data_IF_598378903000
#
_entry.id   IF_598378903000
#
_cell.length_a   1.000
_cell.length_b   1.000
_cell.length_c   1.000
_cell.angle_alpha   90.00
_cell.angle_beta   90.00
_cell.angle_gamma   90.00
#
_symmetry.space_group_name_H-M   'P 1'
#
loop_
_entity.id
_entity.type
_entity.pdbx_description
1 polymer ?
#
# COMPACT_ATOMS: atom_id res chain seq x y z
N UNK A 1 -52.40 -47.31 4.49
CA UNK A 1 -52.57 -45.69 5.16
C UNK A 1 -51.96 -44.46 4.45
N UNK A 2 -52.75 -44.21 3.21
CA UNK A 2 -51.73 -43.23 2.39
C UNK A 2 -51.57 -42.05 2.42
N UNK A 3 -50.17 -41.57 1.80
CA UNK A 3 -49.22 -40.33 1.92
C UNK A 3 -49.89 -39.36 0.99
N UNK A 4 -50.06 -37.96 0.71
CA UNK A 4 -50.65 -37.04 0.04
C UNK A 4 -49.37 -35.91 0.07
N UNK A 5 -48.37 -36.48 -1.13
CA UNK A 5 -47.76 -35.03 -1.54
C UNK A 5 -48.09 -33.88 -1.89
N UNK A 6 -48.49 -32.65 -1.87
CA UNK A 6 -48.37 -31.56 -2.57
C UNK A 6 -47.67 -30.91 -3.09
N UNK A 7 -47.87 -30.45 -4.17
CA UNK A 7 -46.88 -30.45 -4.75
C UNK A 7 -46.97 -29.00 -4.96
N UNK A 8 -45.66 -28.18 -4.62
CA UNK A 8 -45.63 -26.84 -4.75
C UNK A 8 -45.27 -25.99 -6.00
N UNK A 9 -46.33 -25.52 -6.57
CA UNK A 9 -45.86 -24.68 -8.18
C UNK A 9 -45.11 -23.33 -7.65
N UNK A 10 -43.80 -23.47 -8.45
CA UNK A 10 -43.17 -22.51 -8.46
C UNK A 10 -43.39 -21.25 -9.43
N UNK A 11 -44.08 -20.12 -8.97
CA UNK A 11 -44.42 -19.21 -10.43
C UNK A 11 -42.76 -18.42 -10.30
N UNK A 12 -42.48 -18.56 -11.46
CA UNK A 12 -41.37 -17.66 -12.41
C UNK A 12 -41.97 -16.15 -12.23
N UNK A 13 -41.90 -15.34 -11.55
CA UNK A 13 -41.84 -13.66 -11.69
C UNK A 13 -40.83 -13.10 -12.57
N UNK A 14 -41.07 -13.09 -14.19
CA UNK A 14 -39.93 -12.13 -14.74
C UNK A 14 -40.38 -11.01 -14.89
N UNK A 15 -39.08 -10.36 -14.58
CA UNK A 15 -39.71 -8.61 -14.27
C UNK A 15 -38.45 -8.09 -15.26
N UNK A 16 -39.63 -7.85 -16.26
CA UNK A 16 -38.67 -6.78 -17.13
C UNK A 16 -37.93 -5.51 -16.71
N UNK A 17 -36.97 -5.12 -16.47
CA UNK A 17 -35.96 -3.93 -16.25
C UNK A 17 -35.90 -3.52 -17.47
N UNK A 18 -36.43 -2.29 -18.06
CA UNK A 18 -35.60 -1.59 -19.74
C UNK A 18 -34.99 -0.44 -18.92
N UNK A 19 -33.54 -1.12 -19.14
CA UNK A 19 -32.84 -0.16 -18.92
C UNK A 19 -32.47 0.78 -19.65
N UNK A 20 -32.68 2.28 -19.20
CA UNK A 20 -32.60 3.36 -19.78
C UNK A 20 -31.26 4.00 -20.18
N UNK A 21 -30.69 3.63 -21.22
CA UNK A 21 -29.60 3.74 -21.56
C UNK A 21 -28.87 4.84 -21.43
N UNK A 22 -28.24 6.06 -20.83
CA UNK A 22 -27.54 6.82 -20.49
C UNK A 22 -25.97 6.58 -20.89
N UNK A 23 -25.73 6.91 -21.92
CA UNK A 23 -24.28 6.60 -22.13
C UNK A 23 -22.96 7.39 -21.29
N UNK A 24 -23.02 6.27 -20.60
CA UNK A 24 -21.63 6.74 -19.69
C UNK A 24 -20.14 5.99 -20.06
N UNK A 25 -19.40 6.38 -20.45
CA UNK A 25 -18.55 5.70 -21.07
C UNK A 25 -17.50 5.09 -19.94
N UNK A 26 -18.00 4.35 -19.62
CA UNK A 26 -16.92 3.38 -18.32
C UNK A 26 -16.05 3.29 -19.18
N UNK A 27 -14.75 3.46 -19.09
CA UNK A 27 -13.43 3.99 -19.45
C UNK A 27 -13.09 1.92 -18.60
N UNK A 28 -12.82 1.21 -19.55
CA UNK A 28 -12.73 0.13 -19.44
C UNK A 28 -11.25 0.07 -18.55
N UNK A 29 -11.35 -0.65 -17.28
CA UNK A 29 -10.61 -0.58 -16.08
C UNK A 29 -9.63 -2.21 -16.50
N UNK A 30 -8.30 -1.46 -16.45
CA UNK A 30 -7.67 -2.22 -17.52
C UNK A 30 -7.43 -4.07 -16.28
N UNK A 31 -7.15 -4.95 -17.31
CA UNK A 31 -7.45 -6.31 -16.96
C UNK A 31 -6.58 -6.42 -15.65
N UNK A 32 -5.65 -5.84 -15.68
CA UNK A 32 -4.40 -5.96 -14.62
C UNK A 32 -4.69 -5.64 -13.29
N UNK A 33 -5.49 -4.35 -13.15
CA UNK A 33 -6.55 -3.63 -12.08
C UNK A 33 -5.25 -2.50 -11.31
N UNK A 34 -4.60 -2.11 -12.43
CA UNK A 34 -4.03 -0.64 -12.08
C UNK A 34 -4.72 0.35 -11.92
N UNK A 35 -4.92 1.66 -11.34
CA UNK A 35 -5.26 2.78 -11.44
C UNK A 35 -4.52 3.51 -11.74
N UNK A 36 -4.87 4.33 -12.95
CA UNK A 36 -4.23 5.80 -13.16
C UNK A 36 -4.98 6.85 -12.83
N UNK A 37 -4.29 7.16 -11.92
CA UNK A 37 -5.39 9.12 -11.42
C UNK A 37 -4.78 10.12 -12.67
N UNK A 38 -5.55 10.66 -13.12
CA UNK A 38 -5.60 11.75 -14.17
C UNK A 38 -6.38 13.00 -13.52
N UNK A 39 -5.26 13.89 -13.49
CA UNK A 39 -5.68 15.16 -13.37
C UNK A 39 -4.76 16.56 -14.34
N UNK A 40 -5.75 17.76 -14.52
CA UNK A 40 -5.17 18.63 -15.44
C UNK A 40 -4.22 18.90 -14.74
N UNK A 41 -2.80 19.38 -15.32
CA UNK A 41 -1.59 19.42 -15.01
C UNK A 41 -1.67 21.00 -14.68
N UNK A 42 -1.09 21.33 -13.50
CA UNK A 42 -1.19 23.12 -13.03
C UNK A 42 0.33 23.72 -12.53
N UNK A 43 0.81 22.87 -12.84
CA UNK A 43 2.62 23.20 -12.93
C UNK A 43 3.37 21.95 -13.17
N UNK A 44 4.82 21.87 -13.75
CA UNK A 44 5.77 20.45 -13.76
C UNK A 44 6.75 20.47 -12.58
N UNK A 45 6.62 21.13 -11.39
CA UNK A 45 6.73 20.82 -9.74
C UNK A 45 7.27 19.43 -9.81
N UNK A 46 6.25 18.28 -9.69
CA UNK A 46 6.44 17.18 -9.38
C UNK A 46 7.02 15.86 -10.68
N UNK A 47 6.95 17.08 -12.03
CA UNK A 47 7.04 15.74 -13.33
C UNK A 47 8.61 15.28 -13.26
N UNK A 48 7.79 14.46 -13.02
CA UNK A 48 9.04 12.52 -13.19
C UNK A 48 9.68 12.52 -15.07
N UNK A 49 10.44 11.75 -14.91
CA UNK A 49 11.07 11.76 -16.46
C UNK A 49 10.59 9.72 -16.26
N UNK A 50 10.16 8.95 -15.57
CA UNK A 50 9.38 7.61 -15.34
C UNK A 50 7.67 7.75 -14.47
N UNK A 51 7.12 7.25 -14.63
CA UNK A 51 5.50 7.01 -14.00
C UNK A 51 6.21 6.80 -12.93
N UNK A 52 5.61 7.21 -11.79
CA UNK A 52 5.38 6.80 -10.24
C UNK A 52 4.26 5.34 -9.84
N UNK A 53 4.18 4.23 -9.59
CA UNK A 53 3.49 3.78 -8.94
C UNK A 53 3.71 3.15 -7.55
N UNK A 54 2.32 3.95 -7.30
CA UNK A 54 2.39 3.50 -5.52
C UNK A 54 1.39 2.16 -5.17
N UNK A 55 2.05 1.53 -4.07
CA UNK A 55 1.73 0.10 -3.16
C UNK A 55 1.32 0.33 -1.97
N UNK A 56 0.18 0.19 -1.37
CA UNK A 56 -0.51 -0.16 -0.57
C UNK A 56 -0.05 -0.97 0.34
N UNK A 57 -0.13 -0.75 1.61
CA UNK A 57 0.35 -1.38 2.78
C UNK A 57 -0.40 -3.23 3.09
N UNK A 58 -0.18 -3.46 4.38
CA UNK A 58 -1.10 -4.67 4.24
C UNK A 58 -2.53 -3.84 4.81
N UNK A 59 -3.36 -4.56 4.68
CA UNK A 59 -5.24 -4.63 4.61
C UNK A 59 -5.44 -3.10 3.49
N UNK A 60 -4.41 -2.92 2.84
CA UNK A 60 -5.15 -1.63 2.00
C UNK A 60 -5.82 -2.12 0.46
N UNK A 61 -5.79 -0.86 0.08
CA UNK A 61 -6.29 -1.13 -1.26
C UNK A 61 -6.19 0.52 -2.18
N UNK A 62 -6.66 0.36 -3.77
CA UNK A 62 -5.93 1.86 -3.87
C UNK A 62 -7.56 2.38 -4.34
N UNK A 63 -8.46 2.46 -4.42
CA UNK A 63 -9.50 2.62 -4.81
C UNK A 63 -11.06 1.80 -4.26
N UNK A 64 -12.16 2.21 -3.13
CA UNK A 64 -12.99 1.64 -2.73
C UNK A 64 -14.10 2.48 -2.98
N UNK A 65 -15.09 2.40 -4.04
CA UNK A 65 -16.50 3.25 -4.68
C UNK A 65 -16.14 3.37 -6.36
N UNK A 66 -16.87 4.43 -6.28
CA UNK A 66 -17.19 4.87 -8.18
C UNK A 66 -16.50 6.13 -7.91
N UNK A 67 -16.81 6.60 -9.33
CA UNK A 67 -16.17 7.69 -9.76
C UNK A 67 -16.70 9.17 -8.88
N UNK A 68 -18.05 9.26 -8.39
CA UNK A 68 -19.03 9.94 -7.43
C UNK A 68 -18.75 9.97 -6.04
N UNK A 69 -18.20 8.59 -5.55
CA UNK A 69 -17.90 8.71 -4.20
C UNK A 69 -17.07 7.21 -3.92
N UNK A 70 -15.76 8.12 -3.61
CA UNK A 70 -14.43 6.56 -3.43
C UNK A 70 -13.45 7.52 -2.17
N UNK A 71 -13.11 5.91 -1.76
CA UNK A 71 -12.13 6.45 -0.76
C UNK A 71 -10.71 5.59 -1.13
N UNK A 72 -9.74 6.84 -1.31
CA UNK A 72 -8.85 6.35 -1.75
C UNK A 72 -7.73 6.23 -0.64
N UNK A 73 -6.51 4.94 -0.77
CA UNK A 73 -5.94 4.77 0.13
C UNK A 73 -4.71 5.84 0.47
N UNK A 74 -4.31 6.12 -0.46
CA UNK A 74 -3.52 7.65 -0.92
C UNK A 74 -4.52 8.60 -1.07
N UNK A 75 -5.22 9.31 0.08
CA UNK A 75 -6.33 10.71 -0.20
C UNK A 75 -5.64 11.73 -0.46
N UNK A 76 -5.81 12.52 -1.31
CA UNK A 76 -5.45 13.57 -1.73
C UNK A 76 -3.86 13.69 -2.35
N UNK A 77 -2.53 12.51 -2.34
CA UNK A 77 -1.39 12.43 -2.56
C UNK A 77 -1.29 12.49 -4.32
N UNK A 78 -2.33 10.79 -4.93
CA UNK A 78 -2.12 10.75 -6.29
C UNK A 78 -2.46 12.23 -6.83
N UNK A 79 -4.15 12.71 -6.59
CA UNK A 79 -4.28 13.42 -7.40
C UNK A 79 -3.68 15.38 -7.39
N UNK A 80 -2.99 15.31 -6.30
CA UNK A 80 -2.14 16.42 -6.02
C UNK A 80 -0.77 16.12 -6.79
N UNK A 81 -0.39 15.02 -6.86
CA UNK A 81 1.04 14.66 -7.57
C UNK A 81 0.62 14.64 -9.22
N UNK A 82 -0.45 14.26 -9.67
CA UNK A 82 -0.79 14.87 -11.17
C UNK A 82 -1.14 15.72 -11.22
N UNK A 83 -1.52 16.83 -10.60
CA UNK A 83 -1.81 18.27 -10.92
C UNK A 83 -0.58 19.01 -10.78
N UNK A 84 0.43 18.29 -10.20
CA UNK A 84 1.75 19.04 -10.43
C UNK A 84 2.65 18.25 -11.39
N UNK A 85 1.96 17.18 -12.38
CA UNK A 85 2.89 17.12 -13.57
C UNK A 85 3.35 15.69 -13.35
N UNK A 86 2.96 15.19 -12.08
CA UNK A 86 3.18 13.43 -12.67
C UNK A 86 2.36 12.58 -12.96
N UNK A 87 2.64 11.53 -14.03
CA UNK A 87 2.11 10.43 -13.96
C UNK A 87 1.71 9.51 -13.57
N UNK A 88 1.11 9.53 -12.63
CA UNK A 88 0.87 8.43 -11.76
C UNK A 88 -0.07 7.48 -11.12
N UNK A 89 0.40 6.27 -10.80
CA UNK A 89 -0.73 5.25 -10.62
C UNK A 89 -0.84 4.39 -9.27
N UNK A 90 -1.72 3.89 -9.11
CA UNK A 90 -2.02 3.12 -7.69
C UNK A 90 -2.52 1.23 -7.98
N UNK A 91 -1.53 0.84 -7.32
CA UNK A 91 -1.23 -0.61 -7.98
C UNK A 91 -2.42 -1.24 -7.07
N UNK A 92 -3.29 -2.55 -7.50
CA UNK A 92 -4.50 -3.45 -7.04
C UNK A 92 -4.05 -4.24 -6.85
N UNK A 93 -3.28 -5.02 -5.58
CA UNK A 93 -2.90 -6.16 -5.20
C UNK A 93 -3.50 -6.57 -4.06
N UNK A 94 -3.11 -7.83 -3.57
CA UNK A 94 -3.21 -8.54 -2.68
C UNK A 94 -3.71 -7.79 -1.25
N UNK A 95 -4.22 -7.56 -0.17
CA UNK A 95 -4.27 -6.53 0.79
C UNK A 95 -3.74 -7.75 2.09
N UNK A 96 -3.99 -8.98 1.84
CA UNK A 96 -2.87 -9.70 2.78
C UNK A 96 -2.37 -11.09 2.24
N UNK A 97 -0.78 -10.83 1.94
CA UNK A 97 -0.38 -11.70 1.56
C UNK A 97 1.07 -11.89 1.77
N UNK A 98 1.92 -13.30 1.34
CA UNK A 98 3.39 -12.64 1.16
C UNK A 98 4.07 -11.80 0.54
N UNK A 99 4.95 -10.96 0.96
CA UNK A 99 6.20 -9.62 0.35
C UNK A 99 5.87 -10.36 -1.03
N UNK A 100 6.91 -11.81 -1.94
CA UNK A 100 7.01 -11.54 -2.96
C UNK A 100 5.62 -11.92 -3.71
N UNK A 101 4.45 -12.87 -3.16
CA UNK A 101 3.20 -12.98 -3.74
C UNK A 101 3.12 -11.62 -4.51
N UNK A 102 2.74 -10.77 -3.39
CA UNK A 102 2.27 -8.89 -3.66
C UNK A 102 3.18 -8.74 -4.76
N UNK A 103 4.52 -9.08 -4.34
CA UNK A 103 5.52 -8.59 -5.18
C UNK A 103 5.41 -9.29 -7.43
N UNK A 104 4.86 -10.23 -6.80
CA UNK A 104 4.53 -10.63 -8.30
C UNK A 104 3.21 -9.99 -8.71
N UNK A 105 2.34 -10.14 -8.13
CA UNK A 105 1.40 -9.14 -8.82
C UNK A 105 1.92 -7.91 -9.37
N UNK A 106 2.06 -7.13 -8.45
CA UNK A 106 3.04 -5.76 -8.97
C UNK A 106 3.85 -5.81 -10.01
N UNK A 107 4.92 -6.55 -10.43
CA UNK A 107 5.46 -6.86 -11.54
C UNK A 107 4.67 -7.10 -12.49
N UNK A 108 3.57 -7.75 -12.75
CA UNK A 108 2.62 -7.65 -13.78
C UNK A 108 1.97 -6.60 -14.13
N UNK A 109 1.82 -5.24 -13.33
CA UNK A 109 1.11 -3.68 -13.12
C UNK A 109 2.25 -3.39 -13.65
N UNK A 110 3.60 -2.92 -13.29
CA UNK A 110 4.54 -2.42 -13.61
C UNK A 110 4.73 -2.68 -15.14
N UNK A 111 4.62 -4.13 -15.86
CA UNK A 111 5.08 -4.10 -17.15
C UNK A 111 3.71 -3.48 -17.69
N UNK A 112 2.21 -3.61 -17.35
CA UNK A 112 1.04 -2.63 -17.88
C UNK A 112 1.23 -1.61 -17.50
N UNK A 113 2.18 -0.58 -16.84
CA UNK A 113 2.30 1.01 -16.70
C UNK A 113 3.34 1.14 -17.60
N UNK A 114 4.45 0.28 -17.83
CA UNK A 114 5.54 0.16 -19.05
C UNK A 114 5.12 0.11 -20.19
N UNK A 115 4.09 -0.30 -21.00
CA UNK A 115 3.26 -0.16 -21.83
C UNK A 115 2.33 0.89 -22.23
N UNK A 116 1.30 1.17 -21.27
CA UNK A 116 0.46 2.06 -21.03
C UNK A 116 1.50 3.36 -21.53
N UNK A 117 2.58 3.80 -20.74
CA UNK A 117 3.66 5.25 -21.00
C UNK A 117 4.12 4.84 -21.76
N UNK A 118 5.19 3.97 -22.42
CA UNK A 118 6.05 3.95 -23.32
C UNK A 118 7.46 4.15 -22.84
N UNK A 119 7.69 4.40 -21.08
CA UNK A 119 8.38 3.95 -20.88
C UNK A 119 9.37 2.92 -20.27
N UNK A 120 10.41 2.67 -19.88
CA UNK A 120 11.30 1.78 -19.80
C UNK A 120 11.63 1.16 -18.24
N UNK A 121 11.39 2.15 -17.51
CA UNK A 121 11.51 2.81 -16.11
C UNK A 121 10.28 3.15 -15.07
N UNK A 122 10.24 2.49 -14.52
CA UNK A 122 9.15 3.36 -13.15
C UNK A 122 9.55 3.86 -12.01
N UNK A 123 9.00 4.96 -11.16
CA UNK A 123 9.33 5.03 -9.60
C UNK A 123 8.43 4.25 -8.96
N UNK A 124 8.56 3.54 -8.02
CA UNK A 124 8.04 2.54 -6.77
C UNK A 124 8.14 3.42 -5.31
N UNK A 125 7.03 3.67 -5.08
CA UNK A 125 6.37 4.10 -3.48
C UNK A 125 5.55 3.36 -2.83
N UNK A 126 5.96 2.47 -1.94
CA UNK A 126 5.43 1.19 -1.28
C UNK A 126 5.02 1.76 -0.20
N UNK A 127 4.20 2.02 1.05
CA UNK A 127 3.48 2.13 2.27
C UNK A 127 3.43 1.05 3.06
N UNK A 128 3.93 0.67 4.22
CA UNK A 128 3.74 -0.61 5.45
C UNK A 128 4.59 -1.80 4.30
N UNK A 129 3.64 -2.75 4.17
CA UNK A 129 4.26 -3.85 3.70
C UNK A 129 4.64 -3.47 2.37
N UNK A 130 3.72 -2.69 1.74
CA UNK A 130 4.20 -2.30 0.24
C UNK A 130 6.00 -1.57 0.17
N UNK A 131 6.09 -1.31 0.89
CA UNK A 131 8.20 -1.07 1.34
C UNK A 131 8.95 -1.98 0.99
N UNK A 132 8.74 -3.37 1.43
CA UNK A 132 9.61 -4.74 1.44
C UNK A 132 8.88 -4.79 -0.38
N UNK A 133 7.32 -4.96 -0.51
CA UNK A 133 6.76 -5.24 -1.81
C UNK A 133 7.76 -4.70 -2.96
N UNK A 134 7.63 -3.01 -2.75
CA UNK A 134 8.41 -2.55 -4.11
C UNK A 134 9.73 -2.89 -4.08
N UNK A 135 10.62 -3.49 -3.27
CA UNK A 135 12.03 -4.14 -2.76
C UNK A 135 12.32 -5.15 -3.70
N UNK A 136 11.10 -6.05 -3.49
CA UNK A 136 11.19 -7.65 -4.23
C UNK A 136 11.26 -7.19 -5.47
N UNK A 137 10.57 -6.13 -5.94
CA UNK A 137 10.60 -5.86 -7.53
C UNK A 137 11.49 -5.32 -8.13
N UNK A 138 11.96 -4.84 -6.98
CA UNK A 138 13.46 -3.99 -7.55
C UNK A 138 14.42 -4.67 -7.54
N UNK A 139 14.62 -5.90 -6.67
CA UNK A 139 15.56 -7.01 -6.30
C UNK A 139 15.51 -8.19 -7.83
N UNK A 140 14.23 -8.34 -8.17
CA UNK A 140 13.89 -9.16 -9.53
C UNK A 140 13.99 -8.98 -10.65
N UNK A 141 13.53 -7.51 -10.80
CA UNK A 141 12.90 -7.17 -11.84
C UNK A 141 14.23 -5.46 -12.00
N UNK A 142 15.31 -5.41 -11.47
CA UNK A 142 15.85 -3.89 -11.79
C UNK A 142 16.18 -3.31 -13.01
N UNK A 143 15.82 -3.81 -14.33
CA UNK A 143 15.80 -3.37 -15.14
C UNK A 143 14.40 -2.51 -15.55
N UNK A 144 13.46 -2.89 -14.61
CA UNK A 144 12.14 -1.81 -14.71
C UNK A 144 11.92 -0.83 -13.97
N UNK A 145 12.93 -0.49 -12.99
CA UNK A 145 12.99 0.05 -11.64
C UNK A 145 14.54 1.03 -11.58
N UNK A 146 13.57 2.79 -11.74
CA UNK A 146 14.64 3.83 -11.52
C UNK A 146 14.36 4.23 -10.24
N UNK A 147 13.82 4.06 -9.17
CA UNK A 147 14.21 4.13 -7.93
C UNK A 147 13.05 3.31 -7.17
N UNK A 148 13.23 3.00 -5.88
CA UNK A 148 12.65 2.48 -4.82
C UNK A 148 12.54 3.30 -3.49
N UNK A 149 10.80 3.35 -2.90
CA UNK A 149 10.72 4.33 -2.11
C UNK A 149 10.03 3.39 -1.00
N UNK A 150 10.54 3.43 0.54
CA UNK A 150 9.69 3.09 1.87
C UNK A 150 9.03 4.05 2.61
N UNK A 151 7.79 4.04 2.57
CA UNK A 151 6.94 4.70 3.53
C UNK A 151 6.62 4.01 4.79
N UNK A 152 7.22 4.60 6.36
CA UNK A 152 7.02 3.52 7.15
C UNK A 152 6.85 1.99 6.63
N UNK A 153 8.54 1.67 6.23
CA UNK A 153 7.84 0.11 5.51
C UNK A 153 8.81 -0.99 6.46
N UNK A 154 8.25 -1.93 6.52
CA UNK A 154 8.61 -2.94 7.35
C UNK A 154 9.99 -3.87 7.08
N UNK A 155 10.74 -2.98 6.45
CA UNK A 155 12.39 -3.24 6.36
C UNK A 155 12.90 -4.45 6.87
N UNK A 156 12.98 -4.58 8.40
CA UNK A 156 13.09 -5.33 9.29
C UNK A 156 11.71 -5.95 10.07
N UNK A 157 10.72 -6.00 9.47
CA UNK A 157 9.58 -6.39 10.61
C UNK A 157 8.99 -5.33 11.31
N UNK A 158 7.97 -6.03 12.01
CA UNK A 158 6.97 -5.20 13.05
C UNK A 158 7.03 -6.32 14.28
N UNK A 159 7.13 -5.73 15.37
CA UNK A 159 7.06 -6.28 16.64
C UNK A 159 5.35 -6.38 16.56
N UNK A 160 4.45 -5.77 16.30
CA UNK A 160 3.14 -5.77 16.33
C UNK A 160 2.81 -6.95 15.48
N UNK A 161 3.25 -7.14 14.46
CA UNK A 161 3.24 -8.25 13.75
C UNK A 161 3.82 -9.98 14.63
N UNK A 162 4.87 -10.19 15.05
CA UNK A 162 4.92 -11.20 15.94
C UNK A 162 3.86 -11.35 17.35
N UNK A 163 3.71 -10.06 17.94
CA UNK A 163 2.93 -10.21 18.38
C UNK A 163 1.53 -11.17 18.30
N UNK A 164 1.16 -10.48 17.41
CA UNK A 164 -0.40 -11.05 16.89
C UNK A 164 0.16 -12.82 16.76
N UNK A 165 1.42 -12.90 15.78
CA UNK A 165 1.32 -14.34 15.60
C UNK A 165 1.59 -15.31 16.84
N UNK A 166 2.22 -14.86 17.54
CA UNK A 166 3.04 -15.47 18.86
C UNK A 166 1.62 -15.62 20.46
N UNK A 167 0.45 -15.06 19.70
CA UNK A 167 -0.73 -14.83 20.98
C UNK A 167 -1.55 -15.59 20.58
N UNK A 168 -2.04 -17.13 20.85
CA UNK A 168 -2.84 -17.98 20.24
C UNK A 168 -4.57 -17.64 20.08
N UNK A 169 -4.62 -16.41 21.12
CA UNK A 169 -6.14 -15.99 20.77
C UNK A 169 -6.02 -14.73 20.17
N UNK A 170 -5.25 -14.03 20.12
CA UNK A 170 -5.29 -13.11 18.68
C UNK A 170 -5.41 -13.60 17.21
N UNK A 171 -3.99 -14.62 16.99
CA UNK A 171 -4.01 -14.93 15.89
C UNK A 171 -5.58 -15.81 15.60
N UNK A 172 -6.25 -16.30 16.48
CA UNK A 172 -7.91 -16.93 15.92
C UNK A 172 -8.65 -15.58 15.73
N UNK A 173 -8.88 -15.01 16.42
CA UNK A 173 -9.54 -13.89 16.11
C UNK A 173 -9.09 -12.73 14.97
N UNK A 174 -7.85 -12.54 15.05
CA UNK A 174 -7.34 -11.93 13.62
C UNK A 174 -7.31 -12.83 12.54
N UNK A 175 -7.08 -14.21 12.01
CA UNK A 175 -7.42 -15.06 11.52
C UNK A 175 -8.95 -14.66 10.92
N UNK A 176 -10.05 -14.92 11.43
CA UNK A 176 -11.50 -15.04 10.93
C UNK A 176 -11.41 -13.87 10.97
N UNK A 177 -10.83 -12.32 11.00
CA UNK A 177 -11.27 -11.14 10.45
C UNK A 177 -10.34 -10.68 9.33
N UNK A 178 -8.97 -11.33 9.31
CA UNK A 178 -8.19 -11.45 8.39
C UNK A 178 -8.40 -12.20 7.05
N UNK A 179 -8.98 -13.29 7.25
CA UNK A 179 -8.98 -14.32 6.16
C UNK A 179 -10.12 -14.49 5.41
N UNK A 180 -11.12 -13.77 6.44
CA UNK A 180 -12.63 -14.39 6.15
C UNK A 180 -13.49 -12.87 5.61
N UNK A 181 -13.07 -11.98 6.30
CA UNK A 181 -13.86 -10.16 6.81
C UNK A 181 -13.25 -9.43 6.00
N UNK A 182 -12.28 -8.92 6.31
CA UNK A 182 -11.88 -7.72 5.90
C UNK A 182 -11.33 -7.24 4.72
N UNK A 183 -10.03 -8.43 4.58
CA UNK A 183 -10.12 -8.40 3.24
C UNK A 183 -10.60 -9.09 1.72
N UNK A 184 -11.03 -9.96 2.25
CA UNK A 184 -12.70 -10.17 0.90
C UNK A 184 -13.37 -9.05 0.90
N UNK A 185 -13.51 -8.21 1.70
CA UNK A 185 -14.54 -7.14 1.96
C UNK A 185 -14.05 -6.02 1.30
N UNK A 186 -12.54 -5.80 0.92
CA UNK A 186 -11.86 -4.96 0.62
C UNK A 186 -11.64 -5.22 -0.96
N UNK A 187 -11.51 -6.54 -0.84
CA UNK A 187 -11.14 -7.13 -2.75
C UNK A 187 -12.15 -6.55 -3.66
N UNK A 188 -13.65 -7.44 -2.89
CA UNK A 188 -15.29 -7.33 -3.63
C UNK A 188 -15.47 -5.95 -3.58
N UNK A 189 -14.76 -4.72 -2.54
CA UNK A 189 -15.43 -3.48 -2.64
C UNK A 189 -14.18 -2.55 -4.03
N UNK A 190 -13.05 -3.13 -3.81
CA UNK A 190 -11.92 -2.67 -5.50
C UNK A 190 -12.55 -3.75 -6.74
N UNK A 191 -13.60 -4.62 -6.76
CA UNK A 191 -13.65 -5.29 -7.62
C UNK A 191 -13.31 -6.56 -8.14
N UNK A 192 -12.13 -6.97 -6.96
CA UNK A 192 -11.72 -8.28 -6.91
C UNK A 192 -11.80 -9.12 -6.01
N UNK A 193 -13.15 -9.47 -6.16
CA UNK A 193 -13.45 -10.27 -5.24
C UNK A 193 -12.80 -11.73 -5.22
N UNK A 194 -11.98 -12.12 -6.21
CA UNK A 194 -11.04 -13.39 -6.47
C UNK A 194 -9.82 -13.36 -6.11
N UNK A 195 -9.34 -12.34 -5.72
CA UNK A 195 -8.12 -11.79 -5.38
C UNK A 195 -7.26 -12.60 -4.33
N UNK A 196 -6.35 -13.48 -4.18
CA UNK A 196 -5.92 -14.37 -3.52
C UNK A 196 -5.37 -13.88 -2.21
N UNK A 197 -5.80 -14.30 -1.16
CA UNK A 197 -5.48 -13.67 0.48
C UNK A 197 -4.82 -15.03 1.44
N UNK A 198 -4.43 -14.48 2.22
CA UNK A 198 -3.53 -15.42 3.43
C UNK A 198 -2.92 -14.74 4.46
N UNK A 199 -4.01 -14.34 5.11
CA UNK A 199 -3.51 -13.60 6.94
C UNK A 199 -2.42 -13.81 7.05
N UNK A 200 -2.46 -15.33 7.85
CA UNK A 200 -1.01 -15.87 7.98
C UNK A 200 0.14 -16.01 7.21
N UNK A 201 -0.12 -16.04 6.22
CA UNK A 201 1.22 -15.34 5.22
C UNK A 201 1.93 -14.26 4.96
N UNK A 202 1.00 -13.25 4.83
CA UNK A 202 0.92 -11.69 5.39
C UNK A 202 1.99 -11.59 6.62
N UNK A 203 1.26 -12.05 7.70
CA UNK A 203 1.74 -12.00 9.43
C UNK A 203 3.51 -12.58 9.47
N UNK A 204 3.26 -13.93 8.95
CA UNK A 204 4.73 -14.37 8.53
C UNK A 204 5.63 -13.18 8.02
N UNK A 205 5.48 -12.93 6.86
CA UNK A 205 6.09 -11.81 5.92
C UNK A 205 6.61 -11.01 6.63
N UNK A 206 5.71 -9.86 7.49
CA UNK A 206 5.61 -8.91 8.24
C UNK A 206 6.21 -9.17 9.34
N UNK A 207 6.76 -10.40 9.86
CA UNK A 207 7.44 -10.62 11.23
C UNK A 207 8.94 -10.36 11.52
N UNK A 208 9.37 -10.07 12.51
CA UNK A 208 11.03 -9.42 12.39
C UNK A 208 11.81 -11.02 11.97
N UNK A 209 11.31 -12.55 11.49
CA UNK A 209 11.99 -13.25 11.51
C UNK A 209 11.52 -13.41 10.09
N UNK A 210 10.50 -13.06 9.44
CA UNK A 210 9.98 -13.29 8.35
C UNK A 210 10.86 -12.10 7.73
N UNK A 211 10.99 -11.13 7.66
CA UNK A 211 11.29 -9.75 7.11
C UNK A 211 13.02 -10.24 7.40
N UNK A 212 13.66 -10.99 8.61
CA UNK A 212 15.16 -11.72 8.09
C UNK A 212 15.17 -12.09 7.32
N UNK A 213 14.75 -13.35 6.88
CA UNK A 213 14.57 -14.27 5.76
C UNK A 213 14.28 -13.79 4.40
N UNK A 214 13.31 -12.80 4.42
CA UNK A 214 13.44 -12.19 3.24
C UNK A 214 14.92 -11.29 2.42
N UNK A 215 15.29 -10.44 3.54
CA UNK A 215 16.51 -9.76 3.90
C UNK A 215 18.01 -10.43 3.30
N UNK A 216 17.78 -12.04 3.96
CA UNK A 216 18.91 -12.82 3.31
C UNK A 216 18.96 -13.47 1.79
N UNK A 217 17.08 -13.63 1.65
CA UNK A 217 16.95 -13.95 0.30
C UNK A 217 17.27 -12.81 -1.23
N UNK A 218 17.17 -11.95 -0.52
CA UNK A 218 17.29 -10.78 -1.43
C UNK A 218 17.96 -9.52 -0.61
N UNK A 219 19.50 -9.60 -0.97
CA UNK A 219 20.09 -9.15 -0.17
C UNK A 219 20.79 -7.77 -0.75
N UNK A 220 21.00 -6.88 0.12
CA UNK A 220 20.91 -5.02 -0.43
C UNK A 220 21.87 -4.34 0.02
N UNK A 221 22.71 -3.54 -0.42
CA UNK A 221 23.41 -2.57 0.67
C UNK A 221 22.42 -1.42 0.92
N UNK A 222 21.01 -1.22 0.24
CA UNK A 222 20.45 -0.06 0.55
C UNK A 222 19.76 -0.40 2.06
N UNK A 223 19.93 -1.32 2.56
CA UNK A 223 19.61 -2.22 4.18
C UNK A 223 20.73 -2.14 4.88
N UNK A 224 21.09 -0.87 5.77
CA UNK A 224 22.23 -0.60 6.37
C UNK A 224 22.27 -1.75 7.44
N UNK A 225 23.48 -2.13 8.26
CA UNK A 225 23.60 -3.07 9.07
C UNK A 225 23.12 -2.92 10.22
N UNK A 226 23.18 -1.09 10.65
CA UNK A 226 22.42 -0.95 11.93
C UNK A 226 21.41 0.47 12.01
N UNK A 227 20.55 0.86 12.55
CA UNK A 227 19.84 1.38 12.55
C UNK A 227 20.33 3.07 12.72
N UNK A 228 21.72 3.57 12.78
CA UNK A 228 22.19 4.64 12.84
C UNK A 228 22.56 5.04 12.10
N UNK A 229 22.27 4.55 10.69
CA UNK A 229 23.30 4.80 9.09
C UNK A 229 21.83 4.52 8.58
N UNK A 230 21.99 5.44 7.21
CA UNK A 230 21.15 5.31 5.81
C UNK A 230 22.11 4.25 5.09
N UNK A 231 21.53 3.33 4.55
CA UNK A 231 21.83 2.35 3.36
C UNK A 231 22.14 2.96 2.18
N UNK A 232 22.77 2.35 1.43
CA UNK A 232 23.42 2.76 -0.03
C UNK A 232 22.14 3.35 -0.47
N UNK A 233 22.19 4.66 -1.25
CA UNK A 233 21.14 5.67 -2.09
C UNK A 233 21.32 4.97 -2.92
N UNK A 234 22.45 4.48 -4.04
CA UNK A 234 22.05 3.58 -5.18
C UNK A 234 22.74 2.69 -4.93
N UNK A 235 21.90 1.44 -5.98
CA UNK A 235 22.42 0.16 -5.98
C UNK A 235 21.91 -0.15 -7.01
N UNK A 236 22.94 -0.91 -8.05
CA UNK A 236 22.42 -1.65 -9.09
C UNK A 236 21.81 -0.70 -10.20
N UNK A 237 21.72 0.77 -10.66
CA UNK A 237 21.54 1.52 -10.67
C UNK A 237 19.88 2.28 -10.62
N UNK A 238 19.88 1.88 -9.64
CA UNK A 238 18.16 2.24 -8.54
C UNK A 238 19.12 2.54 -7.30
N UNK A 239 17.87 4.02 -7.68
CA UNK A 239 17.81 5.22 -6.02
C UNK A 239 16.78 4.67 -5.39
N UNK A 240 17.08 4.26 -3.63
CA UNK A 240 16.36 3.73 -2.59
C UNK A 240 16.34 5.10 -2.01
N UNK A 241 15.45 5.07 -1.09
CA UNK A 241 14.54 6.10 -0.45
C UNK A 241 13.93 5.65 0.63
N UNK A 242 14.08 6.46 1.95
CA UNK A 242 13.11 6.18 2.74
C UNK A 242 12.28 7.53 3.52
N UNK A 243 11.26 7.41 4.47
CA UNK A 243 10.83 7.87 5.57
C UNK A 243 9.58 7.38 6.15
N UNK A 244 10.15 7.78 7.81
CA UNK A 244 8.82 7.12 8.50
C UNK A 244 8.57 8.24 9.56
N UNK A 245 7.94 7.57 10.49
CA UNK A 245 6.80 8.42 11.61
C UNK A 245 7.24 8.25 13.29
N UNK A 246 7.18 8.77 14.17
CA UNK A 246 7.44 8.46 15.49
C UNK A 246 5.90 8.22 16.23
N UNK A 247 4.76 8.70 15.82
CA UNK A 247 3.68 9.15 16.63
C UNK A 247 2.84 7.85 16.60
N UNK A 248 1.81 8.01 17.51
CA UNK A 248 0.85 6.78 17.48
C UNK A 248 -0.77 7.30 17.80
N UNK A 249 -0.65 8.29 18.85
CA UNK A 249 -2.27 9.70 18.98
C UNK A 249 -1.89 10.78 18.47
N UNK A 250 -2.70 10.54 16.89
CA UNK A 250 -2.20 12.02 16.43
C UNK A 250 -3.02 13.00 16.19
N UNK A 251 -4.56 12.27 16.50
CA UNK A 251 -5.95 13.04 16.61
C UNK A 251 -6.71 11.80 16.96
N UNK A 252 -7.69 12.35 18.18
CA UNK A 252 -8.72 11.36 18.73
C UNK A 252 -9.87 11.36 18.42
N UNK A 253 -10.21 11.98 17.14
CA UNK A 253 -11.66 12.20 16.09
C UNK A 253 -11.14 10.61 15.34
N UNK A 254 -10.24 9.96 14.91
CA UNK A 254 -8.95 9.58 13.74
C UNK A 254 -9.61 8.12 14.08
N UNK A 255 -10.66 7.17 13.50
CA UNK A 255 -10.71 6.06 14.23
C UNK A 255 -9.47 4.54 13.86
N UNK A 256 -8.49 5.57 13.64
CA UNK A 256 -7.23 4.26 13.19
C UNK A 256 -6.42 4.79 14.75
N UNK A 257 -6.55 5.98 15.25
CA UNK A 257 -6.20 6.32 16.97
C UNK A 257 -5.60 4.88 17.55
N UNK A 258 -7.43 4.18 17.87
CA UNK A 258 -7.81 2.99 18.29
C UNK A 258 -6.83 1.83 17.43
N UNK A 259 -6.33 1.75 16.60
CA UNK A 259 -5.43 0.76 15.75
C UNK A 259 -4.05 0.67 16.21
N UNK A 260 -3.45 2.00 16.14
CA UNK A 260 -2.13 2.99 16.02
C UNK A 260 -1.81 2.70 18.02
N UNK A 261 -2.60 2.21 18.72
CA UNK A 261 -2.26 1.40 20.21
C UNK A 261 -1.24 0.28 19.89
N UNK A 262 -1.74 -0.38 19.13
CA UNK A 262 -0.76 -1.66 19.05
C UNK A 262 0.88 -1.43 19.11
N UNK A 263 1.41 -0.03 18.86
CA UNK A 263 2.20 0.26 18.98
C UNK A 263 3.09 0.09 20.38
N UNK A 264 2.25 1.13 21.22
CA UNK A 264 2.94 1.19 22.72
C UNK A 264 2.94 -0.13 23.14
N UNK A 265 2.24 -1.21 22.89
CA UNK A 265 1.90 -2.37 23.40
C UNK A 265 2.83 -3.28 23.24
N UNK A 266 3.38 -3.28 21.77
CA UNK A 266 4.31 -3.84 20.94
C UNK A 266 5.61 -3.10 21.45
N UNK A 267 6.09 -1.96 21.21
CA UNK A 267 7.37 -1.33 21.11
C UNK A 267 8.00 -0.97 22.89
N UNK A 268 6.84 -0.42 23.24
CA UNK A 268 6.58 -0.32 24.95
C UNK A 268 7.21 1.64 24.87
N UNK A 269 8.75 1.85 25.26
CA UNK A 269 9.28 2.93 24.99
C UNK A 269 9.88 3.59 23.94
N UNK A 270 10.28 2.36 22.73
CA UNK A 270 10.72 2.70 21.75
C UNK A 270 10.14 2.90 20.51
N UNK A 271 10.56 4.31 19.90
CA UNK A 271 10.21 5.17 18.81
C UNK A 271 9.32 3.99 18.07
N UNK A 272 8.21 4.13 17.25
CA UNK A 272 7.23 3.44 16.69
C UNK A 272 6.28 4.79 16.03
N UNK A 273 5.72 4.03 15.23
CA UNK A 273 4.52 4.99 14.43
C UNK A 273 3.11 4.56 15.00
N UNK A 274 2.76 3.31 15.69
CA UNK A 274 2.06 2.94 15.47
C UNK A 274 1.94 1.28 15.51
N UNK A 275 2.63 0.97 14.07
CA UNK A 275 2.66 -0.53 13.60
C UNK A 275 3.79 -0.88 13.27
N UNK A 276 5.07 -0.05 13.23
CA UNK A 276 6.56 -0.08 12.71
C UNK A 276 7.14 0.29 13.28
N UNK A 277 8.26 -0.44 13.96
CA UNK A 277 9.46 0.88 14.35
C UNK A 277 9.91 1.70 13.69
N UNK A 278 10.88 2.46 14.35
CA UNK A 278 11.69 3.60 13.41
C UNK A 278 12.62 3.02 12.95
N UNK A 279 13.76 1.89 13.70
CA UNK A 279 14.62 1.20 12.72
C UNK A 279 14.27 0.65 11.68
N UNK A 280 12.82 -0.02 11.64
CA UNK A 280 12.13 -0.85 10.40
C UNK A 280 12.03 -0.16 9.27
N UNK A 281 11.63 1.30 9.37
CA UNK A 281 11.28 1.94 8.47
C UNK A 281 12.82 2.27 7.54
N UNK A 282 13.97 2.37 8.35
CA UNK A 282 15.15 2.49 7.60
C UNK A 282 15.62 1.81 6.07
N UNK A 283 15.80 2.42 5.02
CA UNK A 283 16.33 2.08 3.56
C UNK A 283 16.49 2.89 2.65
N UNK A 284 17.62 2.81 2.22
CA UNK A 284 18.50 3.61 1.44
C UNK A 284 19.19 5.19 1.78
N UNK A 285 19.00 5.84 0.95
CA UNK A 285 19.00 7.14 1.68
C UNK A 285 17.85 7.56 2.15
N UNK A 286 17.47 7.61 4.07
CA UNK A 286 16.97 8.07 4.87
C UNK A 286 16.69 9.64 4.83
N UNK A 287 15.24 9.89 4.37
CA UNK A 287 14.80 11.65 4.10
C UNK A 287 14.82 11.88 5.28
N UNK A 288 13.77 11.10 6.34
CA UNK A 288 13.38 11.77 7.86
C UNK A 288 12.38 10.55 8.00
N UNK A 289 13.06 10.20 9.33
CA UNK A 289 12.57 9.26 10.62
C UNK A 289 11.96 9.43 11.72
N UNK A 290 11.73 10.65 11.62
CA UNK A 290 11.13 11.32 12.91
C UNK A 290 9.55 11.83 12.50
N UNK A 291 8.85 11.49 11.75
CA UNK A 291 7.69 12.99 11.44
C UNK A 291 6.69 12.62 12.53
N UNK A 292 6.45 13.63 12.88
CA UNK A 292 4.90 13.86 13.74
C UNK A 292 3.77 13.10 13.12
N UNK A 293 3.59 11.88 12.54
CA UNK A 293 2.46 11.40 11.80
C UNK A 293 2.69 9.77 12.25
N UNK A 294 1.50 9.02 12.45
CA UNK A 294 1.31 7.88 13.12
C UNK A 294 1.31 6.96 11.81
N UNK A 295 0.86 5.23 11.78
CA UNK A 295 1.47 4.71 10.32
C UNK A 295 0.27 5.03 9.11
N UNK A 296 -0.74 5.50 10.07
CA UNK A 296 -1.71 5.60 8.38
C UNK A 296 -1.79 6.84 8.24
N UNK A 297 -1.22 7.98 8.85
CA UNK A 297 -0.79 9.65 8.69
C UNK A 297 0.04 9.71 7.36
N UNK A 298 0.91 8.85 7.83
CA UNK A 298 2.21 8.53 6.51
C UNK A 298 1.52 8.30 5.33
N UNK A 299 0.47 7.57 4.71
CA UNK A 299 -0.08 7.65 3.56
C UNK A 299 -1.24 8.77 3.27
N UNK A 300 -1.25 9.64 4.54
CA UNK A 300 -3.01 10.22 4.12
C UNK A 300 -4.61 9.38 4.27
N UNK A 301 -4.62 8.73 5.13
CA UNK A 301 -5.53 7.75 4.97
C UNK A 301 -7.05 8.59 5.80
N UNK A 302 -7.70 8.00 6.21
CA UNK A 302 -8.86 8.46 6.20
C UNK A 302 -8.92 9.85 6.04
N UNK A 303 -9.15 10.34 5.58
CA UNK A 303 -10.18 11.50 4.74
C UNK A 303 -8.66 12.92 5.00
N UNK A 304 -7.49 11.90 5.59
CA UNK A 304 -6.72 12.96 5.62
C UNK A 304 -6.61 13.42 7.73
N UNK A 305 -7.37 12.78 8.18
CA UNK A 305 -7.25 13.85 9.35
C UNK A 305 -5.89 13.51 10.07
N UNK A 306 -5.24 14.07 10.25
CA UNK A 306 -4.15 13.94 11.25
C UNK A 306 -3.83 15.20 12.52
N UNK A 307 -2.42 14.97 13.21
CA UNK A 307 -2.64 15.90 14.52
C UNK A 307 -2.46 16.93 13.87
N UNK A 308 -3.12 18.07 14.42
CA UNK A 308 -2.94 19.53 14.24
C UNK A 308 -1.74 20.29 13.86
N UNK A 309 -0.54 19.74 14.16
CA UNK A 309 0.54 20.71 14.05
C UNK A 309 1.50 19.41 13.28
N UNK A 310 1.07 18.48 12.89
CA UNK A 310 1.41 17.56 12.16
C UNK A 310 1.82 17.78 10.58
N UNK A 311 3.04 17.19 9.84
CA UNK A 311 3.63 17.61 8.61
C UNK A 311 2.26 17.53 7.84
N UNK A 312 2.25 17.91 6.14
CA UNK A 312 1.29 17.63 5.04
C UNK A 312 1.86 16.31 4.31
N UNK A 313 1.09 15.03 4.48
CA UNK A 313 2.00 14.19 3.84
C UNK A 313 1.90 14.52 1.98
N UNK A 314 0.47 15.08 1.97
CA UNK A 314 0.42 15.38 0.16
C UNK A 314 1.33 16.46 0.05
N UNK A 315 2.03 17.63 0.77
CA UNK A 315 3.21 17.79 0.48
C UNK A 315 4.57 17.17 0.81
N UNK A 316 4.93 16.50 1.75
CA UNK A 316 6.01 14.83 1.80
C UNK A 316 5.68 14.84 -0.17
N UNK A 317 4.90 14.04 -0.17
CA UNK A 317 4.96 13.45 -1.58
C UNK A 317 5.17 13.89 -2.73
N UNK A 318 4.58 15.06 -3.13
CA UNK A 318 5.08 15.97 -3.96
C UNK A 318 6.25 16.48 -3.56
N UNK A 319 7.05 16.51 -2.64
CA UNK A 319 8.45 17.14 -2.55
C UNK A 319 9.47 16.11 -2.69
N UNK A 320 8.93 14.73 -2.61
CA UNK A 320 9.45 13.33 -2.93
C UNK A 320 9.45 13.29 -4.21
N UNK A 321 8.76 13.46 -5.30
CA UNK A 321 8.42 13.22 -6.62
C UNK A 321 9.10 14.35 -7.20
N UNK A 322 9.27 15.89 -6.82
CA UNK A 322 10.32 16.82 -7.10
C UNK A 322 11.75 16.43 -6.94
N UNK A 323 11.93 15.71 -5.89
CA UNK A 323 13.66 15.13 -5.37
C UNK A 323 14.06 14.02 -6.68
N UNK A 324 12.64 13.22 -7.03
CA UNK A 324 12.93 12.45 -8.13
C UNK A 324 13.55 13.31 -9.64
N UNK A 325 12.65 13.74 -9.68
CA UNK A 325 12.51 14.81 -11.33
C UNK A 325 13.93 15.78 -11.04
N UNK A 326 14.37 15.99 -10.09
CA UNK A 326 15.72 16.70 -9.78
C UNK A 326 16.69 16.01 -9.94
N UNK A 327 16.60 14.40 -9.90
CA UNK A 327 17.70 13.56 -10.19
C UNK A 327 17.72 12.54 -11.68
N UNK A 328 16.78 13.41 -12.36
CA UNK A 328 16.80 12.48 -13.72
C UNK A 328 15.52 11.53 -13.74
N UNK A 329 15.02 11.34 -12.59
CA UNK A 329 14.12 10.10 -12.34
C UNK A 329 12.98 10.25 -12.48
#
# INVERSE_FOLDING_TARGET
MKMFMKKIKTATLVTTMTALSLGLTVEAQSAAGILQIKETAKSDYAKTKYPIVMTHGWLGWSRIGNDSFNIDYWYQILPDMARNGSTVFAAQISPAHTTEFRGEQLIAQVEEVLALTGKDKVNLIGHSHGGPTVRYVAAVKPQYVASATGVGGTFRGSVVADKIQNNTASRAIFNILGDYIVPPLIAWAEGRPDMPLSFDASMASLSETGSADFNRRYPTTALASDCKKSGSKVENGINYYSWGGVAQTTNLLDIDTILMQLGPLAYGNKDNDGMVGRCSTHFGQVIRDDYNLNHTDLANMMFGLKGVFAPDPVAIFRQHANRLKLTGL
#
